data_IF_311280652870
#
_entry.id   IF_311280652870
#
_cell.length_a   1.000
_cell.length_b   1.000
_cell.length_c   1.000
_cell.angle_alpha   90.00
_cell.angle_beta   90.00
_cell.angle_gamma   90.00
#
_symmetry.space_group_name_H-M   'P 1'
#
loop_
_entity.id
_entity.type
_entity.pdbx_description
1 polymer ?
#
# COMPACT_ATOMS: atom_id res chain seq x y z
N UNK A 1 25.81 5.06 -59.12
CA UNK A 1 24.76 3.84 -58.30
C UNK A 1 25.67 4.14 -57.44
N UNK A 2 24.96 4.68 -56.16
CA UNK A 2 25.62 5.23 -55.02
C UNK A 2 24.57 5.04 -54.01
N UNK A 3 24.78 4.35 -52.87
CA UNK A 3 23.77 3.89 -52.37
C UNK A 3 23.81 4.93 -50.93
N UNK A 4 23.20 5.31 -50.76
CA UNK A 4 23.03 6.59 -49.27
C UNK A 4 21.87 5.69 -48.15
N UNK A 5 21.91 5.70 -46.94
CA UNK A 5 21.78 4.53 -46.15
C UNK A 5 20.67 4.67 -45.46
N UNK A 6 19.86 3.59 -45.00
CA UNK A 6 18.30 3.53 -44.57
C UNK A 6 18.64 4.13 -42.73
N UNK A 7 19.63 4.07 -42.30
CA UNK A 7 20.37 4.55 -40.66
C UNK A 7 19.77 5.64 -40.48
N UNK A 8 19.03 6.15 -41.33
CA UNK A 8 19.42 8.36 -40.35
C UNK A 8 17.88 7.66 -39.89
N UNK A 9 16.55 7.51 -40.22
CA UNK A 9 15.61 7.38 -40.34
C UNK A 9 15.13 6.21 -38.85
N UNK A 10 15.96 5.42 -38.03
CA UNK A 10 16.15 4.83 -37.18
C UNK A 10 16.04 5.15 -35.70
N UNK A 11 17.21 6.75 -36.03
CA UNK A 11 17.95 7.71 -34.94
C UNK A 11 16.70 8.31 -34.52
N UNK A 12 15.59 9.07 -34.93
CA UNK A 12 14.75 10.40 -35.24
C UNK A 12 13.57 9.26 -34.47
N UNK A 13 13.33 8.29 -34.39
CA UNK A 13 11.95 7.32 -33.72
C UNK A 13 12.79 7.29 -32.44
N UNK A 14 14.01 7.28 -32.16
CA UNK A 14 14.64 6.66 -31.05
C UNK A 14 14.69 8.15 -30.22
N UNK A 15 15.08 9.33 -30.88
CA UNK A 15 14.79 10.15 -29.79
C UNK A 15 13.68 11.03 -29.63
N UNK A 16 12.86 10.63 -30.53
CA UNK A 16 10.99 10.89 -30.42
C UNK A 16 10.38 10.20 -29.00
N UNK A 17 11.07 9.19 -28.71
CA UNK A 17 10.57 8.30 -27.09
C UNK A 17 11.40 8.62 -25.87
N UNK A 18 12.11 9.36 -26.00
CA UNK A 18 13.01 10.33 -25.15
C UNK A 18 12.82 11.98 -24.43
N UNK A 19 11.95 12.34 -25.53
CA UNK A 19 11.87 13.51 -25.67
C UNK A 19 10.40 14.07 -23.97
N UNK A 20 9.68 12.94 -24.04
CA UNK A 20 8.80 13.36 -22.58
C UNK A 20 9.49 13.67 -21.33
N UNK A 21 10.63 12.79 -21.23
CA UNK A 21 11.47 13.00 -19.81
C UNK A 21 12.65 13.81 -20.08
N UNK A 22 13.42 14.63 -20.95
CA UNK A 22 14.35 15.59 -20.94
C UNK A 22 13.59 16.85 -21.42
N UNK A 23 12.61 16.99 -21.60
CA UNK A 23 11.79 18.23 -21.60
C UNK A 23 11.57 18.93 -20.06
N UNK A 24 11.81 17.78 -18.94
CA UNK A 24 11.06 18.46 -17.49
C UNK A 24 12.25 18.66 -16.63
N UNK A 25 13.21 18.51 -17.17
CA UNK A 25 14.54 19.49 -16.41
C UNK A 25 14.20 20.51 -15.33
N UNK A 26 13.27 21.09 -15.52
CA UNK A 26 13.14 22.91 -15.13
C UNK A 26 13.37 22.71 -14.06
N UNK A 27 13.54 23.85 -12.89
CA UNK A 27 14.23 23.71 -11.78
C UNK A 27 12.93 23.79 -11.33
N UNK A 28 12.24 23.15 -10.09
CA UNK A 28 10.93 23.06 -10.16
C UNK A 28 10.99 23.94 -8.19
N UNK A 29 10.12 24.65 -8.04
CA UNK A 29 9.61 25.59 -8.74
C UNK A 29 9.69 26.24 -9.64
N UNK A 30 9.17 26.39 -11.12
CA UNK A 30 9.73 27.62 -12.10
C UNK A 30 9.69 28.78 -11.49
N UNK A 31 9.40 29.56 -10.59
CA UNK A 31 9.15 30.53 -10.18
C UNK A 31 10.39 31.06 -9.15
N UNK A 32 10.94 29.83 -8.75
CA UNK A 32 11.77 29.94 -7.76
C UNK A 32 11.52 29.69 -6.37
N UNK A 33 11.95 28.92 -5.38
CA UNK A 33 11.25 28.28 -4.07
C UNK A 33 11.58 29.91 -2.94
N UNK A 34 12.50 31.06 -3.41
CA UNK A 34 12.11 32.40 -3.00
C UNK A 34 10.50 33.02 -2.97
N UNK A 35 9.93 32.97 -4.15
CA UNK A 35 8.95 33.26 -4.69
C UNK A 35 7.48 32.42 -3.80
N UNK A 36 7.95 30.96 -3.96
CA UNK A 36 6.92 29.84 -3.61
C UNK A 36 7.15 30.25 -1.97
N UNK A 37 8.01 30.85 -1.46
CA UNK A 37 7.98 30.75 0.24
C UNK A 37 7.03 32.40 0.19
N UNK A 38 7.18 33.71 -0.26
CA UNK A 38 6.65 34.59 -0.19
C UNK A 38 4.98 34.35 -0.69
N UNK A 39 4.99 33.73 -1.83
CA UNK A 39 3.35 32.86 -1.96
C UNK A 39 2.88 32.73 -0.58
N UNK A 40 3.68 31.17 -0.39
CA UNK A 40 2.37 30.77 1.02
C UNK A 40 2.80 31.61 2.38
N UNK A 41 3.88 32.71 2.63
CA UNK A 41 3.70 33.41 3.47
C UNK A 41 2.32 34.54 3.43
N UNK A 42 2.27 35.17 2.22
CA UNK A 42 1.12 36.25 1.78
C UNK A 42 -0.14 34.85 2.25
N UNK A 43 -0.52 34.08 1.87
CA UNK A 43 -1.80 33.21 2.21
C UNK A 43 -1.93 32.76 3.79
N UNK A 44 -0.84 32.45 4.18
CA UNK A 44 -0.61 32.15 5.53
C UNK A 44 -1.53 32.63 6.45
N UNK A 45 -2.06 33.35 6.59
CA UNK A 45 -3.41 34.11 7.38
C UNK A 45 -4.61 33.80 6.95
N UNK A 46 -4.90 33.68 5.72
CA UNK A 46 -6.30 32.81 5.00
C UNK A 46 -6.53 31.47 5.50
N UNK A 47 -5.68 30.94 5.19
CA UNK A 47 -5.13 29.80 5.64
C UNK A 47 -5.01 29.16 6.76
N UNK A 48 -4.29 29.99 7.60
CA UNK A 48 -4.50 29.82 8.95
C UNK A 48 -6.14 29.81 9.61
N UNK A 49 -6.65 30.62 9.14
CA UNK A 49 -8.11 30.82 9.62
C UNK A 49 -8.95 29.43 9.34
N UNK A 50 -8.80 29.55 8.10
CA UNK A 50 -9.62 28.47 7.28
C UNK A 50 -9.56 26.85 8.11
N UNK A 51 -8.30 26.76 8.63
CA UNK A 51 -8.16 25.77 9.39
C UNK A 51 -8.38 25.44 10.59
N UNK A 52 -8.34 26.75 11.41
CA UNK A 52 -8.98 26.78 12.62
C UNK A 52 -10.42 26.58 12.76
N UNK A 53 -11.14 26.92 11.29
CA UNK A 53 -12.75 26.94 11.38
C UNK A 53 -13.20 28.37 11.21
N UNK A 54 -12.61 29.54 11.43
CA UNK A 54 -12.44 30.81 11.96
C UNK A 54 -13.41 31.09 10.59
N UNK A 55 -12.79 30.87 9.23
CA UNK A 55 -13.28 31.06 8.03
C UNK A 55 -14.16 30.07 7.36
N UNK A 56 -14.97 29.83 6.91
CA UNK A 56 -15.69 28.63 6.33
C UNK A 56 -14.61 28.59 4.67
N UNK A 57 -14.63 27.04 4.26
CA UNK A 57 -13.65 27.06 2.91
C UNK A 57 -15.12 26.89 2.17
N UNK A 58 -14.52 27.74 0.73
CA UNK A 58 -15.26 27.66 -0.03
C UNK A 58 -14.52 27.37 -1.48
N UNK A 59 -15.11 25.66 -2.18
CA UNK A 59 -14.18 25.35 -3.21
C UNK A 59 -14.30 26.07 -4.16
N UNK A 60 -15.35 27.06 -4.39
CA UNK A 60 -15.51 28.17 -6.09
C UNK A 60 -14.55 28.96 -5.35
N UNK A 61 -13.95 29.79 -4.32
CA UNK A 61 -13.72 31.22 -3.54
C UNK A 61 -12.52 30.89 -4.44
N UNK A 62 -11.74 31.72 -5.24
CA UNK A 62 -10.09 31.61 -5.90
C UNK A 62 -9.39 31.81 -4.71
N UNK A 63 -9.39 32.77 -3.84
CA UNK A 63 -8.39 33.38 -2.74
C UNK A 63 -8.40 31.86 -1.83
N UNK A 64 -9.32 31.45 -1.53
CA UNK A 64 -9.32 30.11 -0.86
C UNK A 64 -8.69 28.55 -1.74
N UNK A 65 -8.75 28.68 -2.93
CA UNK A 65 -8.10 27.96 -3.21
C UNK A 65 -6.55 28.01 -3.88
N UNK A 66 -6.04 29.43 -4.24
CA UNK A 66 -4.96 29.68 -3.55
C UNK A 66 -4.33 29.49 -2.77
N UNK A 67 -4.98 30.13 -1.46
CA UNK A 67 -4.41 29.71 -0.43
C UNK A 67 -3.75 28.53 0.04
N UNK A 68 -4.88 27.45 -0.28
CA UNK A 68 -4.80 25.53 -0.05
C UNK A 68 -3.45 25.70 -0.83
N UNK A 69 -3.65 25.40 -2.44
CA UNK A 69 -2.67 25.25 -3.58
C UNK A 69 -1.01 25.95 -3.15
N UNK A 70 -1.27 26.96 -2.72
CA UNK A 70 0.31 27.64 -2.29
C UNK A 70 0.78 26.49 -1.15
N UNK A 71 0.48 26.29 0.03
CA UNK A 71 0.72 25.14 0.79
C UNK A 71 1.07 23.69 0.35
N UNK A 72 0.19 23.27 -0.48
CA UNK A 72 0.33 22.34 -1.36
C UNK A 72 1.76 22.51 -2.10
N UNK A 73 2.00 22.97 -2.85
CA UNK A 73 3.09 23.58 -3.77
C UNK A 73 4.31 23.62 -2.63
N UNK A 74 4.23 24.47 -1.59
CA UNK A 74 5.33 24.92 -0.39
C UNK A 74 5.81 23.20 -0.05
N UNK A 75 5.21 22.30 0.40
CA UNK A 75 5.63 21.41 0.76
C UNK A 75 5.91 20.38 0.04
N UNK A 76 5.27 20.33 -1.64
CA UNK A 76 5.37 19.49 -2.80
C UNK A 76 6.71 19.45 -3.39
N UNK A 77 7.42 20.86 -3.12
CA UNK A 77 8.56 21.44 -4.20
C UNK A 77 9.63 21.69 -2.73
N UNK A 78 9.17 21.85 -1.76
CA UNK A 78 10.42 21.44 -1.00
C UNK A 78 11.27 20.83 -0.64
N UNK A 79 11.12 19.51 -1.34
CA UNK A 79 11.59 18.17 -1.29
C UNK A 79 12.88 17.94 -2.54
N UNK A 80 12.50 19.45 -3.14
CA UNK A 80 13.60 19.63 -4.54
C UNK A 80 14.46 20.90 -4.14
N UNK A 81 14.41 20.93 -2.87
CA UNK A 81 15.37 22.37 -2.26
C UNK A 81 17.12 21.75 -1.84
N UNK A 82 17.93 21.86 -2.24
CA UNK A 82 19.61 21.27 -2.08
C UNK A 82 19.49 21.85 -0.31
N UNK A 83 19.39 22.71 0.44
CA UNK A 83 19.41 22.60 1.78
C UNK A 83 19.18 21.75 2.23
N UNK A 84 17.52 21.30 1.85
CA UNK A 84 16.69 20.71 2.80
C UNK A 84 17.05 18.72 2.21
N UNK A 85 18.20 18.68 1.13
CA UNK A 85 18.43 17.07 0.67
C UNK A 85 19.73 17.15 1.30
N UNK A 86 21.06 17.77 1.56
CA UNK A 86 21.82 18.35 2.34
C UNK A 86 22.25 17.97 3.50
N UNK A 87 21.33 18.36 4.62
CA UNK A 87 21.64 18.85 6.04
C UNK A 87 20.52 17.98 6.31
N UNK A 88 21.10 16.75 7.52
CA UNK A 88 20.65 16.04 8.11
C UNK A 88 19.58 16.39 8.95
N UNK A 89 18.30 15.65 8.83
CA UNK A 89 17.19 15.31 9.89
C UNK A 89 16.22 16.53 9.02
N UNK A 90 16.51 18.25 8.27
CA UNK A 90 15.85 18.58 7.74
C UNK A 90 14.56 18.20 6.54
N UNK A 91 14.81 16.98 5.99
CA UNK A 91 13.87 16.17 5.22
C UNK A 91 13.04 15.35 6.47
N UNK A 92 13.30 14.99 7.06
CA UNK A 92 12.54 14.56 8.38
C UNK A 92 11.18 16.04 8.32
N UNK A 93 11.93 16.67 9.22
CA UNK A 93 11.29 18.32 9.73
C UNK A 93 10.33 18.02 8.73
N UNK A 94 10.46 18.34 7.27
CA UNK A 94 9.91 18.51 6.27
C UNK A 94 8.36 17.58 6.12
N UNK A 95 8.73 16.31 6.41
CA UNK A 95 7.68 15.35 6.36
C UNK A 95 6.95 15.54 7.58
N UNK A 96 7.37 15.83 8.82
CA UNK A 96 6.85 15.77 10.62
C UNK A 96 5.89 16.80 10.64
N UNK A 97 6.12 18.32 9.65
CA UNK A 97 4.91 19.44 9.13
C UNK A 97 3.86 19.00 8.09
N UNK A 98 4.12 18.10 7.12
CA UNK A 98 2.81 17.64 6.25
C UNK A 98 2.05 16.45 6.88
N UNK A 99 2.67 16.00 7.54
CA UNK A 99 2.11 14.97 9.00
C UNK A 99 1.28 15.46 10.39
N UNK A 100 2.10 16.68 10.25
CA UNK A 100 1.06 17.67 11.67
C UNK A 100 -0.05 18.42 10.82
N UNK A 101 -0.39 18.51 9.96
CA UNK A 101 -1.25 19.37 9.02
C UNK A 101 -2.22 18.29 8.43
N UNK A 102 -1.57 16.83 8.15
CA UNK A 102 -2.53 16.28 8.14
C UNK A 102 -3.81 15.89 9.09
N UNK A 103 -2.71 15.46 10.43
CA UNK A 103 -3.63 15.22 11.59
C UNK A 103 -4.10 16.99 12.28
N UNK A 104 -4.12 17.77 12.07
CA UNK A 104 -5.20 19.10 12.17
C UNK A 104 -6.01 19.13 11.06
N UNK A 105 -5.82 18.49 9.95
CA UNK A 105 -7.29 18.60 8.84
C UNK A 105 -8.30 17.62 9.26
N UNK A 106 -7.37 16.36 9.79
CA UNK A 106 -8.15 15.33 10.64
C UNK A 106 -9.16 15.99 11.98
N UNK A 107 -8.73 16.84 12.47
CA UNK A 107 -9.11 17.25 14.02
C UNK A 107 -9.90 18.05 13.57
N UNK A 108 -9.91 19.45 12.71
CA UNK A 108 -11.00 19.78 11.95
C UNK A 108 -12.67 19.84 12.83
N UNK A 109 -13.77 20.69 12.97
CA UNK A 109 -14.66 20.26 13.73
C UNK A 109 -15.61 20.38 12.21
N UNK A 110 -15.99 19.11 12.40
CA UNK A 110 -16.66 18.99 11.02
C UNK A 110 -18.44 19.57 11.22
N UNK A 111 -18.12 20.65 10.47
CA UNK A 111 -19.64 21.01 10.44
C UNK A 111 -21.12 20.17 10.68
N UNK A 112 -22.18 20.31 11.87
CA UNK A 112 -23.01 19.53 11.99
C UNK A 112 -23.91 19.66 10.77
N UNK A 113 -23.95 18.68 10.65
CA UNK A 113 -25.31 18.67 9.16
C UNK A 113 -26.32 18.52 9.61
N UNK A 114 -27.57 19.45 9.10
CA UNK A 114 -28.71 19.27 9.74
C UNK A 114 -29.30 18.11 10.06
N UNK A 115 -30.18 17.68 10.86
CA UNK A 115 -30.65 16.29 11.41
C UNK A 115 -31.55 15.84 10.77
N UNK A 116 -31.71 15.32 9.17
CA UNK A 116 -32.73 14.47 8.40
C UNK A 116 -32.32 13.01 8.97
N UNK A 117 -33.43 12.19 9.28
CA UNK A 117 -32.91 11.20 9.62
C UNK A 117 -32.62 10.51 8.50
N UNK A 118 -31.43 9.45 8.56
CA UNK A 118 -30.80 8.98 7.64
C UNK A 118 -29.61 9.69 6.83
N UNK A 119 -29.80 10.29 7.09
CA UNK A 119 -28.32 11.16 6.68
C UNK A 119 -27.29 11.17 7.50
N UNK A 120 -25.84 11.55 6.87
CA UNK A 120 -24.51 11.28 7.79
C UNK A 120 -24.75 12.82 8.39
N UNK A 121 -23.88 12.51 9.97
CA UNK A 121 -24.47 13.51 10.94
C UNK A 121 -22.75 14.23 11.02
N UNK A 122 -22.16 14.33 9.96
CA UNK A 122 -21.33 15.29 10.15
C UNK A 122 -20.79 15.31 8.26
N UNK A 123 -20.61 16.62 8.11
CA UNK A 123 -20.17 17.12 6.68
C UNK A 123 -18.64 17.16 6.28
N UNK A 124 -18.00 16.45 5.74
CA UNK A 124 -16.60 16.31 5.20
C UNK A 124 -15.94 17.64 5.40
N UNK A 125 -15.15 17.71 5.43
CA UNK A 125 -13.98 18.30 5.65
C UNK A 125 -13.88 19.32 3.98
N UNK A 126 -14.14 20.10 3.44
CA UNK A 126 -13.92 20.35 1.86
C UNK A 126 -12.33 20.78 1.71
N UNK A 127 -12.20 21.81 2.66
CA UNK A 127 -10.69 21.76 2.75
C UNK A 127 -9.44 20.87 2.81
N UNK A 128 -9.80 19.27 3.46
CA UNK A 128 -8.79 18.55 3.80
C UNK A 128 -9.06 17.66 2.32
N UNK A 129 -9.78 17.73 1.35
CA UNK A 129 -10.82 17.21 -0.08
C UNK A 129 -9.85 17.91 -0.79
N UNK A 130 -9.75 19.25 -0.60
CA UNK A 130 -9.12 19.87 -1.81
C UNK A 130 -8.42 20.13 -1.00
N UNK A 131 -7.01 20.46 -0.13
CA UNK A 131 -5.33 20.34 0.20
C UNK A 131 -4.89 19.20 -0.38
N UNK A 132 -5.62 17.78 -0.15
CA UNK A 132 -4.74 16.27 -0.28
C UNK A 132 -4.89 16.23 -1.76
N UNK A 133 -6.06 16.73 -2.69
CA UNK A 133 -6.38 16.42 -3.94
C UNK A 133 -5.18 17.88 -4.74
N UNK A 134 -4.96 18.70 -4.45
CA UNK A 134 -3.67 19.50 -4.50
C UNK A 134 -2.56 18.78 -4.18
N UNK A 135 -2.24 18.61 -3.23
CA UNK A 135 -0.75 17.69 -2.69
C UNK A 135 -0.56 16.88 -3.62
N UNK A 136 -1.20 15.83 -3.74
CA UNK A 136 -1.24 14.97 -5.09
C UNK A 136 -0.50 15.33 -6.35
N UNK A 137 -1.97 16.02 -6.75
CA UNK A 137 -1.10 16.57 -7.81
C UNK A 137 0.18 17.46 -7.74
N UNK A 138 0.52 18.61 -6.92
CA UNK A 138 1.88 18.31 -7.04
C UNK A 138 2.98 17.78 -6.80
N UNK A 139 2.73 16.89 -5.82
CA UNK A 139 3.92 15.59 -5.93
C UNK A 139 3.82 14.89 -7.16
N UNK A 140 3.32 14.65 -8.34
CA UNK A 140 3.20 14.07 -9.48
C UNK A 140 3.91 14.96 -10.40
N UNK A 141 4.08 16.45 -10.08
CA UNK A 141 4.72 17.24 -10.96
C UNK A 141 6.55 17.44 -10.75
N UNK A 142 6.88 16.37 -9.57
CA UNK A 142 8.04 16.33 -9.09
C UNK A 142 8.82 15.05 -9.56
N UNK A 143 7.68 14.00 -10.04
CA UNK A 143 7.93 12.75 -10.66
C UNK A 143 9.15 12.74 -11.60
N UNK A 144 9.33 13.90 -12.53
CA UNK A 144 10.29 13.88 -13.47
C UNK A 144 11.71 14.93 -13.25
N UNK A 145 11.55 15.13 -12.23
CA UNK A 145 13.08 15.83 -11.71
C UNK A 145 14.15 14.69 -12.13
N UNK A 146 15.41 15.39 -11.96
CA UNK A 146 16.46 14.80 -12.04
C UNK A 146 17.19 14.11 -11.00
N UNK A 147 16.79 14.71 -9.96
CA UNK A 147 17.44 14.05 -8.75
C UNK A 147 16.28 13.16 -8.41
N UNK A 148 16.95 12.17 -8.07
CA UNK A 148 16.64 10.62 -7.36
C UNK A 148 16.12 11.22 -6.25
N UNK A 149 16.74 11.84 -5.11
CA UNK A 149 16.42 12.56 -3.56
C UNK A 149 14.62 12.88 -3.58
N UNK A 150 14.61 14.10 -5.05
CA UNK A 150 13.34 14.92 -4.92
C UNK A 150 12.16 13.73 -5.53
N UNK A 151 12.24 12.91 -6.35
CA UNK A 151 11.52 12.08 -7.25
C UNK A 151 11.30 10.94 -5.66
N UNK A 152 11.74 10.42 -5.32
CA UNK A 152 11.63 9.56 -4.08
C UNK A 152 10.90 9.67 -2.79
N UNK A 153 11.48 11.61 -2.31
CA UNK A 153 10.62 11.67 -1.59
C UNK A 153 9.30 12.77 -1.88
N UNK A 154 8.94 12.32 -2.93
CA UNK A 154 8.21 13.22 -3.68
C UNK A 154 6.44 12.12 -3.25
N UNK A 155 7.22 11.04 -3.80
CA UNK A 155 6.58 9.57 -3.87
C UNK A 155 5.98 9.38 -2.39
N UNK A 156 6.86 9.42 -1.67
CA UNK A 156 7.12 9.11 -0.45
C UNK A 156 5.92 10.11 0.55
N UNK A 157 6.06 11.42 0.23
CA UNK A 157 4.86 12.59 0.59
C UNK A 157 3.30 12.02 0.20
N UNK A 158 3.24 12.23 -1.15
CA UNK A 158 2.18 11.18 -1.62
C UNK A 158 1.45 9.76 -1.26
N UNK A 159 2.56 9.28 -0.68
CA UNK A 159 2.41 7.68 0.17
C UNK A 159 1.19 7.83 1.65
N UNK A 160 1.43 9.02 2.35
CA UNK A 160 1.06 9.76 3.75
C UNK A 160 -0.51 9.93 3.29
N UNK A 161 -1.04 10.37 1.88
CA UNK A 161 -2.46 10.88 1.58
C UNK A 161 -3.27 10.22 1.96
N UNK A 162 -3.51 8.85 1.58
CA UNK A 162 -4.41 7.73 1.71
C UNK A 162 -5.10 7.66 2.59
N UNK A 163 -4.06 7.68 4.18
CA UNK A 163 -4.84 7.68 5.68
C UNK A 163 -5.47 8.99 6.58
N UNK A 164 -5.47 9.81 5.09
CA UNK A 164 -6.66 11.13 5.29
C UNK A 164 -8.07 10.42 4.83
N UNK A 165 -8.00 9.80 3.38
CA UNK A 165 -9.84 9.67 2.73
C UNK A 165 -10.62 9.59 3.42
N UNK A 166 -10.87 9.19 5.10
CA UNK A 166 -12.15 9.37 5.70
C UNK A 166 -12.23 10.60 6.20
N UNK A 167 -11.27 11.56 5.68
CA UNK A 167 -11.64 12.97 6.21
C UNK A 167 -12.31 13.70 4.96
N UNK A 168 -12.19 13.33 3.53
CA UNK A 168 -12.48 13.77 2.57
C UNK A 168 -14.01 13.78 2.60
N UNK A 169 -14.76 14.88 1.96
CA UNK A 169 -15.98 14.95 1.12
C UNK A 169 -15.68 13.45 -0.24
N UNK A 170 -16.43 12.34 0.34
CA UNK A 170 -16.30 11.43 -0.92
C UNK A 170 -17.84 11.64 -1.55
N UNK A 171 -18.52 12.68 -1.41
CA UNK A 171 -19.79 12.58 -2.27
C UNK A 171 -19.41 13.21 -3.03
N UNK A 172 -18.56 14.02 -3.54
CA UNK A 172 -18.83 14.82 -4.66
C UNK A 172 -16.98 14.18 -5.31
N UNK A 173 -16.55 13.62 -4.99
CA UNK A 173 -14.84 12.80 -5.29
C UNK A 173 -14.59 11.25 -5.19
N UNK A 174 -15.54 10.80 -5.81
CA UNK A 174 -15.03 9.07 -5.95
C UNK A 174 -14.47 9.00 -6.84
N UNK A 175 -13.30 9.75 -7.22
CA UNK A 175 -12.12 9.45 -7.98
C UNK A 175 -10.94 9.39 -6.81
N UNK A 176 -10.86 10.29 -5.79
CA UNK A 176 -9.71 10.40 -4.97
C UNK A 176 -8.76 9.16 -4.95
N UNK A 177 -9.47 8.07 -4.09
CA UNK A 177 -8.42 6.76 -4.07
C UNK A 177 -8.43 6.11 -5.58
N UNK A 178 -9.16 6.25 -6.46
CA UNK A 178 -8.65 5.86 -8.10
C UNK A 178 -7.62 6.46 -8.39
N UNK A 179 -7.39 8.09 -8.14
CA UNK A 179 -6.35 8.84 -8.80
C UNK A 179 -5.17 8.24 -7.80
N UNK A 180 -5.33 7.91 -6.65
CA UNK A 180 -4.02 7.37 -5.89
C UNK A 180 -3.77 6.28 -6.29
N UNK A 181 -4.73 5.10 -6.91
CA UNK A 181 -4.23 4.24 -7.04
C UNK A 181 -3.65 3.87 -8.50
N UNK A 182 -4.01 5.11 -9.97
CA UNK A 182 -3.33 4.97 -10.84
C UNK A 182 -2.17 5.51 -10.99
N UNK A 183 -1.89 6.71 -10.16
CA UNK A 183 -0.93 7.28 -9.57
C UNK A 183 0.29 6.01 -9.11
N UNK A 184 0.26 5.92 -8.14
CA UNK A 184 1.17 4.50 -7.54
C UNK A 184 1.26 3.63 -8.99
N UNK A 185 0.83 2.90 -9.34
CA UNK A 185 0.50 1.88 -10.68
C UNK A 185 1.25 2.29 -11.70
N UNK A 186 0.75 3.88 -11.99
CA UNK A 186 2.45 4.43 -12.96
C UNK A 186 3.52 4.76 -12.30
N UNK A 187 3.59 4.53 -11.18
CA UNK A 187 4.88 5.31 -10.56
C UNK A 187 5.48 3.78 -10.71
N UNK A 188 4.98 2.74 -9.86
CA UNK A 188 5.38 1.24 -10.21
C UNK A 188 5.80 0.84 -11.36
N UNK A 189 5.05 0.84 -12.23
CA UNK A 189 5.68 0.33 -13.44
C UNK A 189 6.61 1.34 -14.79
N UNK A 190 7.05 2.50 -14.18
CA UNK A 190 7.44 3.44 -15.06
C UNK A 190 8.47 4.00 -14.20
N UNK A 191 8.73 3.88 -12.98
CA UNK A 191 9.67 4.92 -12.01
C UNK A 191 11.41 4.12 -12.47
N UNK A 192 12.22 4.47 -13.03
CA UNK A 192 13.43 4.33 -12.73
C UNK A 192 14.17 3.55 -11.46
N UNK A 193 13.56 4.16 -10.11
CA UNK A 193 14.39 4.23 -9.07
C UNK A 193 13.56 3.17 -8.34
N UNK A 194 13.74 2.53 -7.61
CA UNK A 194 13.38 1.56 -6.96
C UNK A 194 12.86 1.99 -5.53
N UNK A 195 13.46 3.22 -4.84
CA UNK A 195 12.70 4.08 -4.18
C UNK A 195 11.55 4.29 -4.26
N UNK A 196 11.46 4.86 -5.50
CA UNK A 196 9.77 5.40 -6.12
C UNK A 196 8.58 4.21 -5.86
N UNK A 197 8.81 3.04 -6.75
CA UNK A 197 8.63 1.70 -6.27
C UNK A 197 8.31 1.67 -4.98
N UNK A 198 8.84 1.39 -4.20
CA UNK A 198 8.92 1.29 -2.28
C UNK A 198 7.76 2.08 -2.45
N UNK A 199 7.97 3.15 -2.26
CA UNK A 199 6.65 4.58 -1.73
C UNK A 199 5.47 4.32 -2.37
N UNK A 200 5.38 4.06 -3.87
CA UNK A 200 4.34 3.72 -4.37
C UNK A 200 3.72 2.63 -3.97
N UNK A 201 4.35 1.49 -3.49
CA UNK A 201 3.57 -0.38 -3.24
C UNK A 201 3.27 0.39 -1.66
N UNK A 202 3.55 1.09 -0.73
CA UNK A 202 3.28 1.61 0.45
C UNK A 202 1.95 2.56 0.37
N UNK A 203 1.89 3.31 -0.68
CA UNK A 203 1.08 4.23 -0.89
C UNK A 203 -0.13 3.53 -1.64
N UNK A 204 -0.47 2.59 -2.34
CA UNK A 204 -1.32 1.45 -2.58
C UNK A 204 -1.81 0.64 -1.29
N UNK A 205 -0.85 0.32 -0.63
CA UNK A 205 -1.29 -0.52 0.60
C UNK A 205 -1.86 0.50 1.57
N UNK A 206 -1.92 1.84 1.30
CA UNK A 206 -2.53 2.77 2.67
C UNK A 206 -4.07 3.13 2.11
N UNK A 207 -3.92 3.20 0.69
CA UNK A 207 -5.05 3.31 -0.30
C UNK A 207 -6.06 2.01 0.25
N UNK A 208 -5.84 0.78 -0.11
CA UNK A 208 -6.65 0.07 0.32
C UNK A 208 -6.78 -0.21 1.89
N UNK A 209 -5.87 -0.15 2.88
CA UNK A 209 -6.45 -0.01 4.15
C UNK A 209 -7.60 1.02 4.45
N UNK A 210 -7.15 2.23 3.94
CA UNK A 210 -8.34 3.59 4.23
C UNK A 210 -9.37 3.02 3.56
N UNK A 211 -9.96 2.13 2.40
CA UNK A 211 -11.06 2.23 1.72
C UNK A 211 -11.70 0.81 2.28
N UNK A 212 -11.23 0.25 3.70
CA UNK A 212 -11.53 -1.18 4.00
C UNK A 212 -12.82 -0.36 5.16
N UNK A 213 -12.98 0.40 5.76
CA UNK A 213 -13.54 0.94 7.19
C UNK A 213 -15.06 1.74 5.78
N UNK A 214 -14.89 1.92 4.84
CA UNK A 214 -15.69 2.46 4.44
C UNK A 214 -16.43 2.12 3.59
N UNK A 215 -16.25 0.67 2.98
CA UNK A 215 -17.01 -0.41 2.11
C UNK A 215 -17.89 -0.96 3.58
N UNK A 216 -17.66 -1.17 4.57
CA UNK A 216 -18.30 -2.10 5.03
C UNK A 216 -19.73 -1.30 5.49
N UNK A 217 -19.68 -0.15 5.46
CA UNK A 217 -21.48 0.57 5.87
C UNK A 217 -22.46 -0.36 4.52
N UNK A 218 -23.49 -0.72 5.51
CA UNK A 218 -24.25 -1.75 4.89
C UNK A 218 -25.74 -1.32 3.99
N UNK A 219 -25.60 0.00 4.48
CA UNK A 219 -26.89 1.09 4.19
C UNK A 219 -26.77 2.77 3.10
N UNK A 220 -25.31 2.51 2.49
CA UNK A 220 -25.29 3.83 1.53
C UNK A 220 -25.16 3.54 0.38
N UNK A 221 -25.94 4.57 -0.38
CA UNK A 221 -25.59 4.95 -1.93
C UNK A 221 -24.28 5.15 -1.93
N UNK A 222 -23.34 5.50 -1.29
CA UNK A 222 -22.16 6.34 -0.79
C UNK A 222 -20.49 5.17 -0.72
N UNK A 223 -20.96 3.94 -0.65
CA UNK A 223 -19.85 3.27 -0.93
C UNK A 223 -18.86 3.74 -1.32
N UNK A 224 -17.55 3.81 -1.18
CA UNK A 224 -15.99 3.89 -1.85
C UNK A 224 -15.70 2.80 -2.46
N UNK A 225 -15.81 2.68 -3.72
CA UNK A 225 -15.37 1.59 -4.59
C UNK A 225 -13.57 2.23 -5.15
N UNK A 226 -13.38 1.42 -5.76
CA UNK A 226 -12.31 1.41 -6.82
C UNK A 226 -13.13 0.88 -7.85
N UNK A 227 -12.76 1.99 -9.48
CA UNK A 227 -12.88 0.93 -10.63
C UNK A 227 -12.52 -0.21 -10.74
N UNK A 228 -13.41 -0.99 -10.89
CA UNK A 228 -13.00 -2.56 -11.05
C UNK A 228 -11.83 -3.26 -12.63
N UNK A 229 -11.89 -2.19 -13.25
CA UNK A 229 -10.91 -2.09 -13.87
C UNK A 229 -9.06 -1.81 -13.75
N UNK A 230 -9.49 -0.91 -13.02
CA UNK A 230 -8.31 -0.63 -12.02
C UNK A 230 -7.69 -1.75 -11.22
N UNK A 231 -9.15 -2.16 -10.64
CA UNK A 231 -8.08 -2.80 -9.31
C UNK A 231 -7.46 -4.34 -9.68
N UNK A 232 -8.34 -4.61 -11.19
CA UNK A 232 -7.93 -5.89 -11.21
C UNK A 232 -6.57 -5.77 -12.42
N UNK A 233 -6.22 -4.39 -12.92
CA UNK A 233 -4.96 -4.07 -13.27
C UNK A 233 -4.10 -3.95 -11.72
N UNK A 234 -4.05 -3.53 -10.70
CA UNK A 234 -3.20 -3.70 -10.16
C UNK A 234 -2.94 -4.71 -9.30
N UNK A 235 -3.97 -6.08 -8.99
CA UNK A 235 -3.73 -6.82 -8.41
C UNK A 235 -2.93 -7.92 -9.84
N UNK A 236 -3.15 -8.02 -11.05
CA UNK A 236 -2.58 -8.53 -11.93
C UNK A 236 -1.03 -8.03 -11.80
N UNK A 237 -0.73 -6.56 -11.72
CA UNK A 237 0.80 -6.36 -11.68
C UNK A 237 1.38 -6.68 -10.53
N UNK A 238 0.66 -6.57 -9.46
CA UNK A 238 1.08 -6.87 -8.04
C UNK A 238 1.45 -8.01 -8.16
N UNK A 239 0.66 -9.70 -8.54
CA UNK A 239 0.64 -10.68 -8.61
C UNK A 239 1.98 -11.14 -9.24
N UNK A 240 2.38 -10.53 -10.70
CA UNK A 240 3.12 -10.20 -11.69
C UNK A 240 4.43 -10.32 -11.07
N UNK A 241 4.64 -9.43 -10.39
CA UNK A 241 5.86 -8.64 -10.00
C UNK A 241 6.56 -9.53 -8.77
N UNK A 242 5.23 -9.82 -7.99
CA UNK A 242 5.18 -10.61 -6.72
C UNK A 242 6.35 -12.27 -7.14
N UNK A 243 5.27 -13.05 -8.18
CA UNK A 243 6.10 -14.17 -8.99
C UNK A 243 7.24 -13.82 -9.87
N UNK A 244 7.74 -12.44 -9.56
CA UNK A 244 8.60 -12.52 -10.90
C UNK A 244 9.95 -13.30 -10.73
N UNK A 245 10.84 -13.58 -11.29
CA UNK A 245 12.01 -13.93 -11.01
C UNK A 245 13.49 -12.45 -11.77
N UNK A 246 13.58 -12.16 -10.40
CA UNK A 246 14.51 -10.99 -11.19
C UNK A 246 15.78 -11.49 -11.79
N UNK A 247 16.62 -10.81 -13.12
CA UNK A 247 17.45 -11.60 -13.88
C UNK A 247 18.55 -10.19 -12.59
N UNK A 248 18.99 -11.02 -12.27
CA UNK A 248 20.84 -10.20 -11.94
C UNK A 248 22.04 -10.87 -12.29
N UNK A 249 22.88 -10.07 -12.57
CA UNK A 249 24.12 -10.05 -12.93
C UNK A 249 24.08 -11.47 -12.02
N UNK A 250 25.81 -12.45 -12.83
CA UNK A 250 25.90 -13.81 -12.20
C UNK A 250 27.27 -13.66 -10.87
N UNK A 251 27.21 -12.32 -10.53
CA UNK A 251 27.82 -12.10 -9.62
C UNK A 251 27.50 -10.77 -8.33
N UNK A 252 25.81 -10.37 -9.02
CA UNK A 252 25.33 -9.81 -8.10
C UNK A 252 25.11 -9.66 -6.73
N UNK A 253 25.92 -8.42 -6.42
CA UNK A 253 25.98 -8.10 -4.64
C UNK A 253 24.46 -9.18 -3.70
N UNK A 254 24.78 -9.23 -2.47
CA UNK A 254 23.77 -10.11 -2.11
C UNK A 254 22.47 -8.53 -0.98
N UNK A 255 23.50 -7.52 -1.56
CA UNK A 255 22.81 -6.31 -1.27
C UNK A 255 21.06 -5.94 -2.33
N UNK A 256 21.89 -6.24 -3.51
CA UNK A 256 20.73 -6.01 -4.99
C UNK A 256 19.77 -6.90 -4.71
N UNK A 257 19.71 -8.47 -4.70
CA UNK A 257 18.92 -9.49 -4.02
C UNK A 257 17.94 -9.45 -2.80
N UNK A 258 18.42 -8.27 -1.68
CA UNK A 258 18.22 -8.11 -0.55
C UNK A 258 17.43 -6.27 -0.65
N UNK A 259 17.49 -6.09 -1.43
CA UNK A 259 16.71 -4.99 -2.28
C UNK A 259 15.17 -5.49 -2.98
N UNK A 260 16.03 -6.41 -3.69
CA UNK A 260 14.73 -6.90 -4.49
C UNK A 260 13.28 -7.62 -3.45
N UNK A 261 13.78 -8.43 -2.36
CA UNK A 261 12.96 -8.74 -1.17
C UNK A 261 12.39 -7.90 -0.88
N UNK A 262 13.34 -6.68 -0.25
CA UNK A 262 12.54 -6.08 0.46
C UNK A 262 10.90 -5.25 -0.50
N UNK A 263 11.33 -4.97 -1.79
CA UNK A 263 10.43 -4.60 -2.71
C UNK A 263 9.03 -5.33 -2.65
N UNK A 264 9.56 -6.60 -3.01
CA UNK A 264 8.48 -7.90 -3.16
C UNK A 264 7.59 -8.08 -1.98
N UNK A 265 8.43 -8.15 -0.70
CA UNK A 265 7.67 -7.70 0.68
C UNK A 265 6.68 -6.44 0.68
N UNK A 266 7.06 -5.16 -0.09
CA UNK A 266 5.65 -4.58 -0.09
C UNK A 266 4.44 -4.70 -1.10
N UNK A 267 5.42 -5.50 -2.21
CA UNK A 267 4.03 -6.16 -3.04
C UNK A 267 3.00 -6.75 -2.88
N UNK A 268 3.59 -7.87 -1.78
CA UNK A 268 2.94 -8.57 -0.68
C UNK A 268 2.12 -8.12 -0.12
N UNK A 269 2.79 -7.17 0.79
CA UNK A 269 1.43 -5.99 1.43
C UNK A 269 1.14 -5.61 0.93
N UNK A 270 0.89 -5.20 -0.24
CA UNK A 270 0.18 -4.24 -1.35
C UNK A 270 -1.33 -5.34 -1.35
N UNK A 271 -1.19 -6.38 -2.22
CA UNK A 271 -1.70 -7.46 -2.21
C UNK A 271 -2.34 -8.05 -1.35
N UNK A 272 -1.95 -8.07 0.23
CA UNK A 272 -2.70 -8.78 1.27
C UNK A 272 -3.79 -7.85 1.89
N UNK A 273 -3.84 -6.28 1.34
CA UNK A 273 -4.61 -5.11 1.58
C UNK A 273 -6.04 -5.25 0.56
N UNK A 274 -5.95 -5.82 -0.10
CA UNK A 274 -7.02 -5.90 -1.02
C UNK A 274 -7.81 -6.56 -0.74
N UNK A 275 -7.47 -7.96 0.01
CA UNK A 275 -9.44 -8.87 0.82
C UNK A 275 -9.92 -9.54 -0.38
N UNK A 276 -9.46 -9.11 -1.30
CA UNK A 276 -10.11 -10.20 -2.57
C UNK A 276 -9.23 -11.25 -2.95
N UNK A 277 -9.74 -12.64 -3.07
CA UNK A 277 -9.05 -13.49 -3.04
C UNK A 277 -8.46 -13.77 -4.64
N UNK A 278 -9.67 -13.30 -5.63
CA UNK A 278 -8.72 -13.23 -7.24
C UNK A 278 -9.85 -11.81 -7.50
N UNK A 279 -9.00 -11.25 -8.31
CA UNK A 279 -9.30 -10.19 -9.65
C UNK A 279 -9.63 -10.44 -10.78
N UNK A 280 -9.93 -11.15 -11.89
CA UNK A 280 -10.26 -11.40 -13.36
C UNK A 280 -9.59 -12.60 -13.55
N UNK A 281 -9.25 -13.28 -14.81
CA UNK A 281 -8.67 -14.50 -14.72
C UNK A 281 -7.90 -14.49 -14.51
N UNK A 282 -6.34 -13.78 -14.29
CA UNK A 282 -5.22 -13.92 -13.68
C UNK A 282 -4.61 -13.36 -12.69
N UNK A 283 -5.32 -12.92 -12.05
CA UNK A 283 -4.65 -11.91 -10.21
C UNK A 283 -5.61 -12.83 -9.50
N UNK A 284 -4.79 -13.96 -9.34
CA UNK A 284 -4.97 -15.14 -7.88
C UNK A 284 -4.43 -14.82 -6.95
N UNK A 285 -4.77 -13.77 -6.45
CA UNK A 285 -3.86 -13.09 -5.07
C UNK A 285 -3.94 -14.28 -4.16
N UNK A 286 -4.97 -14.85 -3.28
CA UNK A 286 -4.66 -15.64 -2.80
C UNK A 286 -4.16 -17.35 -2.90
N UNK A 287 -3.56 -17.77 -3.67
CA UNK A 287 -2.90 -18.24 -4.46
C UNK A 287 -1.50 -17.84 -4.33
N UNK A 288 -0.82 -16.54 -4.67
CA UNK A 288 0.42 -16.17 -4.68
C UNK A 288 0.28 -16.16 -3.42
N UNK A 289 -0.26 -15.39 -2.00
CA UNK A 289 0.05 -15.57 -1.20
C UNK A 289 0.60 -16.72 -0.25
N UNK A 290 -0.26 -17.98 -0.47
CA UNK A 290 -0.44 -19.01 0.04
C UNK A 290 1.13 -19.50 -0.48
N UNK A 291 1.22 -19.54 -1.82
CA UNK A 291 2.58 -19.64 -2.28
C UNK A 291 4.00 -19.22 -1.69
N UNK A 292 4.17 -17.78 -0.91
CA UNK A 292 4.64 -17.14 -0.46
C UNK A 292 4.48 -17.40 0.71
N UNK A 293 3.81 -17.98 1.47
CA UNK A 293 3.83 -18.13 3.06
C UNK A 293 4.22 -19.64 3.31
N UNK A 294 4.02 -20.87 2.05
CA UNK A 294 4.69 -22.22 2.80
C UNK A 294 5.31 -22.79 1.30
N UNK A 295 5.25 -22.11 -0.46
CA UNK A 295 5.89 -22.67 -0.75
C UNK A 295 7.30 -22.62 -1.62
N UNK A 296 7.54 -23.51 -2.16
CA UNK A 296 8.63 -23.66 -2.51
C UNK A 296 9.12 -23.29 -3.96
N UNK A 297 10.39 -23.54 -4.30
CA UNK A 297 11.15 -23.05 -5.52
C UNK A 297 10.74 -21.42 -6.06
N UNK A 298 10.53 -20.62 -5.09
CA UNK A 298 10.70 -19.17 -5.03
C UNK A 298 12.07 -18.69 -5.60
N UNK A 299 12.38 -17.77 -6.66
CA UNK A 299 14.00 -17.32 -6.64
C UNK A 299 13.47 -15.33 -6.67
N UNK A 300 14.29 -14.49 -5.94
CA UNK A 300 15.43 -15.16 -4.79
C UNK A 300 14.07 -15.96 -3.78
N UNK A 301 14.57 -16.88 -2.80
CA UNK A 301 14.15 -17.63 -2.04
C UNK A 301 13.46 -16.22 -0.93
N UNK A 302 12.19 -17.02 -0.35
CA UNK A 302 11.33 -15.63 0.30
C UNK A 302 12.25 -15.74 1.87
N UNK A 303 12.34 -14.31 2.16
CA UNK A 303 12.63 -14.08 3.55
C UNK A 303 11.37 -14.30 4.42
N UNK A 304 11.73 -14.37 5.72
CA UNK A 304 10.58 -14.87 6.48
C UNK A 304 9.47 -13.84 6.69
N UNK A 305 10.18 -12.44 6.64
CA UNK A 305 9.12 -11.61 6.76
C UNK A 305 8.53 -11.17 5.60
N UNK A 306 8.94 -11.91 4.42
CA UNK A 306 7.45 -12.06 3.38
C UNK A 306 7.00 -13.63 3.68
N UNK A 307 7.34 -14.33 4.30
CA UNK A 307 6.39 -15.77 4.63
C UNK A 307 5.43 -14.96 5.45
N UNK A 308 5.50 -13.87 6.71
CA UNK A 308 4.45 -13.42 7.91
C UNK A 308 3.74 -12.47 6.73
N UNK A 309 3.95 -11.59 5.90
CA UNK A 309 3.09 -10.58 5.32
C UNK A 309 2.03 -11.64 4.66
N UNK A 310 2.58 -12.57 3.54
CA UNK A 310 1.94 -13.63 2.91
C UNK A 310 0.57 -13.93 3.61
N UNK A 311 1.43 -14.64 4.76
CA UNK A 311 0.30 -15.29 5.86
C UNK A 311 -0.61 -14.18 6.45
N UNK A 312 -0.37 -13.00 7.16
CA UNK A 312 -1.38 -11.89 7.43
C UNK A 312 -2.28 -11.90 6.08
N UNK A 313 -2.12 -12.04 4.92
CA UNK A 313 -2.45 -11.79 3.84
C UNK A 313 -3.63 -12.95 3.58
N UNK A 314 -3.19 -13.94 3.88
CA UNK A 314 -4.39 -15.11 3.62
C UNK A 314 -5.28 -14.79 4.89
N UNK A 315 -5.24 -14.57 5.67
CA UNK A 315 -6.41 -13.86 6.74
C UNK A 315 -7.16 -12.61 6.49
N UNK A 316 -6.40 -12.18 5.44
CA UNK A 316 -7.10 -11.09 5.07
C UNK A 316 -8.57 -10.97 3.98
N UNK A 317 -8.10 -12.52 3.42
CA UNK A 317 -8.70 -12.24 1.92
C UNK A 317 -9.91 -12.94 2.71
N UNK A 318 -11.58 -12.41 1.81
CA UNK A 318 -12.73 -12.78 1.79
C UNK A 318 -13.33 -13.76 1.13
N UNK A 319 -13.95 -14.66 1.49
CA UNK A 319 -14.84 -15.38 0.40
C UNK A 319 -15.90 -14.63 -0.49
N UNK A 320 -15.54 -14.75 -1.73
CA UNK A 320 -16.59 -13.16 -2.74
C UNK A 320 -18.13 -14.30 -2.77
N UNK A 321 -19.15 -14.03 -3.06
CA UNK A 321 -20.44 -14.08 -2.76
C UNK A 321 -20.18 -14.51 -4.42
N UNK A 322 -21.27 -15.89 -4.71
CA UNK A 322 -21.44 -16.63 -6.10
C UNK A 322 -20.61 -16.85 -6.63
N UNK A 323 -19.17 -16.82 -6.66
CA UNK A 323 -17.83 -17.43 -7.25
C UNK A 323 -16.97 -16.78 -8.44
N UNK A 324 -15.48 -16.51 -7.18
CA UNK A 324 -14.68 -16.19 -8.22
C UNK A 324 -13.45 -17.06 -7.68
N UNK A 325 -13.16 -18.26 -8.16
CA UNK A 325 -13.51 -19.00 -8.87
C UNK A 325 -13.74 -20.37 -7.90
N UNK A 326 -14.41 -19.72 -7.05
CA UNK A 326 -14.55 -20.70 -5.46
C UNK A 326 -13.24 -20.99 -4.72
N UNK A 327 -13.03 -19.89 -4.70
CA UNK A 327 -12.01 -19.82 -3.05
C UNK A 327 -12.11 -20.92 -2.09
N UNK A 328 -11.25 -21.25 -1.69
CA UNK A 328 -11.40 -22.56 -0.75
C UNK A 328 -10.57 -21.62 0.55
N UNK A 329 -11.50 -21.01 1.13
CA UNK A 329 -11.33 -20.24 2.54
C UNK A 329 -10.39 -21.54 3.94
N UNK A 330 -11.34 -23.11 3.98
CA UNK A 330 -10.52 -23.66 4.87
C UNK A 330 -8.67 -24.08 4.52
N UNK A 331 -8.79 -24.15 3.01
CA UNK A 331 -7.75 -24.25 2.45
C UNK A 331 -6.22 -23.41 2.60
N UNK A 332 -6.86 -22.12 2.29
CA UNK A 332 -6.00 -20.93 2.69
C UNK A 332 -5.94 -20.73 4.25
N UNK A 333 -6.78 -21.11 5.01
CA UNK A 333 -6.81 -21.60 6.91
C UNK A 333 -5.41 -22.73 6.61
N UNK A 334 -5.94 -23.44 6.21
CA UNK A 334 -4.71 -25.05 6.59
C UNK A 334 -3.55 -24.18 5.82
N UNK A 335 -2.96 -23.38 4.94
CA UNK A 335 -1.73 -22.73 4.66
C UNK A 335 -1.18 -21.89 5.86
N UNK A 336 -2.33 -21.48 6.37
CA UNK A 336 -1.99 -20.19 7.36
C UNK A 336 -1.13 -21.12 8.94
N UNK A 337 -2.27 -21.99 9.14
CA UNK A 337 -2.04 -23.16 10.06
C UNK A 337 -0.58 -23.66 9.63
N UNK A 338 0.21 -24.26 9.05
CA UNK A 338 1.61 -24.70 8.25
C UNK A 338 2.63 -23.64 8.99
N UNK A 339 1.95 -22.66 8.54
CA UNK A 339 2.93 -21.25 8.30
C UNK A 339 3.48 -20.59 10.05
N UNK A 340 1.87 -20.99 11.16
CA UNK A 340 2.16 -20.73 12.29
C UNK A 340 3.45 -21.70 12.59
N UNK A 341 3.05 -22.90 12.30
CA UNK A 341 3.88 -24.18 13.06
C UNK A 341 5.44 -23.38 12.57
N UNK A 342 6.02 -23.17 12.06
CA UNK A 342 7.10 -22.55 11.74
C UNK A 342 7.49 -21.54 12.52
N UNK A 343 6.58 -20.61 12.46
CA UNK A 343 6.61 -19.24 12.88
C UNK A 343 6.99 -19.49 14.18
N UNK A 344 6.19 -20.21 14.95
CA UNK A 344 6.05 -20.98 16.70
C UNK A 344 7.86 -21.62 16.81
N UNK A 345 7.45 -21.99 15.74
CA UNK A 345 9.48 -22.82 15.95
C UNK A 345 10.58 -22.04 15.91
N UNK A 346 10.18 -21.40 15.18
CA UNK A 346 11.79 -20.17 14.69
C UNK A 346 11.68 -19.18 16.09
N UNK A 347 10.03 -19.03 16.75
CA UNK A 347 10.75 -17.88 17.52
C UNK A 347 10.93 -18.75 18.86
N UNK A 348 10.43 -19.79 18.89
CA UNK A 348 10.63 -20.67 20.34
C UNK A 348 12.62 -21.11 20.23
N UNK A 349 12.94 -21.20 19.01
CA UNK A 349 14.21 -21.31 18.78
C UNK A 349 15.46 -20.36 18.47
N UNK A 350 14.72 -18.59 18.65
CA UNK A 350 15.60 -16.90 17.90
C UNK A 350 16.57 -16.67 18.39
N UNK A 351 17.15 -17.45 19.63
CA UNK A 351 18.18 -16.98 19.88
C UNK A 351 19.82 -17.52 19.55
N UNK A 352 18.97 -19.10 18.66
CA UNK A 352 20.26 -19.53 17.21
C UNK A 352 20.55 -18.92 16.79
N UNK A 353 20.04 -18.20 16.08
CA UNK A 353 20.19 -17.05 14.50
C UNK A 353 20.02 -15.68 15.05
N UNK A 354 21.00 -14.66 14.52
CA UNK A 354 21.25 -13.14 14.69
C UNK A 354 19.89 -12.72 14.32
N UNK A 355 19.42 -12.69 12.71
CA UNK A 355 17.99 -12.73 11.54
C UNK A 355 16.96 -12.82 13.05
N UNK A 356 16.99 -13.88 13.48
CA UNK A 356 15.71 -13.91 14.36
C UNK A 356 15.52 -13.28 15.86
N UNK A 357 16.73 -13.28 16.52
CA UNK A 357 17.14 -12.03 17.41
C UNK A 357 16.21 -10.44 17.38
N UNK A 358 16.54 -10.20 16.12
CA UNK A 358 16.07 -8.48 15.65
C UNK A 358 14.43 -8.63 15.02
N UNK A 359 14.27 -9.78 14.65
CA UNK A 359 12.84 -9.56 13.98
C UNK A 359 11.57 -9.26 15.02
N UNK A 360 10.85 -9.03 14.48
CA UNK A 360 9.61 -8.17 15.42
C UNK A 360 8.45 -8.83 15.66
N UNK A 361 8.83 -9.72 16.55
CA UNK A 361 7.89 -11.17 16.96
C UNK A 361 7.20 -10.51 17.79
N UNK A 362 6.32 -9.83 18.89
CA UNK A 362 5.70 -9.40 19.38
C UNK A 362 4.68 -8.98 18.51
N UNK A 363 5.30 -7.88 17.50
CA UNK A 363 4.55 -7.07 16.91
C UNK A 363 3.76 -7.63 15.86
N UNK A 364 4.57 -8.44 15.13
CA UNK A 364 3.81 -9.36 14.31
C UNK A 364 3.12 -10.63 14.56
N UNK A 365 3.32 -11.33 16.27
CA UNK A 365 1.71 -11.57 16.69
C UNK A 365 0.78 -11.04 17.15
N UNK A 366 0.76 -9.94 17.35
CA UNK A 366 -0.09 -8.91 17.69
C UNK A 366 -0.94 -8.64 15.75
N UNK A 367 -0.32 -7.89 15.18
CA UNK A 367 -1.06 -8.17 13.69
C UNK A 367 -1.39 -9.72 13.58
N UNK A 368 -0.65 -10.73 13.41
CA UNK A 368 -1.51 -11.58 12.96
C UNK A 368 -2.96 -12.18 14.39
N UNK A 369 -3.00 -11.89 15.14
CA UNK A 369 -4.03 -11.79 16.25
C UNK A 369 -4.94 -10.28 15.86
N UNK A 370 -4.50 -9.86 15.33
CA UNK A 370 -5.94 -8.77 15.21
C UNK A 370 -6.60 -9.40 13.45
N UNK A 371 -5.92 -9.99 12.47
CA UNK A 371 -6.43 -10.09 11.31
C UNK A 371 -7.02 -11.76 11.22
N UNK A 372 -6.34 -12.42 12.51
CA UNK A 372 -7.10 -13.94 12.65
C UNK A 372 -9.14 -13.26 13.39
N UNK A 373 -8.63 -12.91 14.32
CA UNK A 373 -10.16 -11.85 14.74
C UNK A 373 -10.70 -11.31 13.76
N UNK A 374 -10.54 -10.41 12.90
CA UNK A 374 -11.16 -9.82 11.75
C UNK A 374 -11.58 -10.89 11.10
N UNK A 375 -10.79 -12.16 10.64
CA UNK A 375 -11.71 -12.96 9.76
C UNK A 375 -12.70 -13.72 10.24
N UNK A 376 -12.59 -13.88 11.66
CA UNK A 376 -13.48 -14.75 12.58
C UNK A 376 -14.74 -13.84 12.94
N UNK A 377 -14.63 -12.87 12.63
CA UNK A 377 -15.60 -11.88 13.13
C UNK A 377 -16.67 -11.44 11.94
N UNK A 378 -16.27 -11.77 10.73
CA UNK A 378 -16.94 -11.96 9.42
C UNK A 378 -16.75 -13.31 8.70
N UNK A 379 -16.55 -14.34 8.53
CA UNK A 379 -16.93 -15.68 8.34
C UNK A 379 -17.05 -16.77 8.96
N UNK A 380 -17.71 -17.56 8.85
CA UNK A 380 -18.49 -18.45 9.57
C UNK A 380 -17.57 -19.63 8.46
N UNK A 381 -16.63 -20.21 9.53
CA UNK A 381 -15.82 -21.32 8.85
C UNK A 381 -15.45 -22.52 10.12
N UNK A 382 -16.00 -23.71 10.36
CA UNK A 382 -15.62 -24.56 11.15
C UNK A 382 -14.38 -25.18 11.58
N UNK A 383 -14.04 -25.37 10.14
CA UNK A 383 -12.44 -25.34 10.46
C UNK A 383 -11.19 -24.17 11.30
N UNK A 384 -11.35 -22.70 10.99
CA UNK A 384 -11.02 -21.61 11.50
C UNK A 384 -11.48 -22.12 13.03
N UNK A 385 -12.74 -22.00 13.50
CA UNK A 385 -13.16 -22.26 14.51
C UNK A 385 -12.45 -23.44 15.47
N UNK A 386 -11.81 -24.68 14.99
CA UNK A 386 -11.34 -25.26 15.93
C UNK A 386 -9.85 -25.36 15.66
N UNK A 387 -9.38 -24.38 14.71
CA UNK A 387 -7.77 -24.31 14.60
C UNK A 387 -7.43 -22.80 15.75
N UNK A 388 -8.87 -21.91 15.83
CA UNK A 388 -8.59 -20.84 16.65
C UNK A 388 -7.97 -21.17 18.16
N UNK A 389 -8.65 -21.58 18.75
CA UNK A 389 -8.08 -22.18 20.65
C UNK A 389 -7.03 -22.72 20.25
N UNK A 390 -6.45 -23.32 19.47
CA UNK A 390 -4.83 -23.73 19.68
C UNK A 390 -4.16 -23.04 19.28
N UNK A 391 -4.11 -21.56 18.43
CA UNK A 391 -3.10 -20.64 17.71
C UNK A 391 -3.26 -19.21 18.65
N UNK A 392 -4.47 -19.08 19.60
CA UNK A 392 -4.62 -17.82 19.86
C UNK A 392 -3.82 -18.07 21.52
N UNK A 393 -3.79 -18.56 22.24
CA UNK A 393 -2.76 -18.95 22.96
C UNK A 393 -1.19 -19.02 22.95
N UNK A 394 -1.06 -19.54 22.11
CA UNK A 394 0.36 -19.09 21.48
C UNK A 394 0.75 -17.61 20.90
N UNK A 395 -0.05 -17.77 20.33
CA UNK A 395 -0.14 -15.62 19.71
C UNK A 395 -0.25 -14.63 21.06
N UNK A 396 -1.01 -15.02 21.76
CA UNK A 396 -0.53 -14.24 23.24
C UNK A 396 0.27 -14.21 23.97
N UNK A 397 0.74 -15.04 24.06
CA UNK A 397 2.14 -15.55 24.90
C UNK A 397 3.06 -14.81 24.34
N UNK A 398 3.55 -14.93 22.76
CA UNK A 398 4.43 -13.85 22.27
C UNK A 398 4.40 -12.69 22.25
N UNK A 399 3.14 -12.14 21.75
CA UNK A 399 2.60 -10.62 22.76
C UNK A 399 3.40 -10.05 23.33
N UNK A 400 2.97 -11.09 25.03
CA UNK A 400 3.70 -11.03 25.97
C UNK A 400 5.69 -11.07 26.24
N UNK A 401 6.44 -11.84 24.87
CA UNK A 401 6.99 -12.15 25.23
C UNK A 401 7.59 -13.40 25.74
N UNK A 402 6.82 -14.43 26.35
CA UNK A 402 7.14 -15.66 26.56
C UNK A 402 7.15 -16.65 25.55
N UNK A 403 7.08 -17.98 25.75
CA UNK A 403 7.56 -19.37 24.77
C UNK A 403 6.23 -19.34 24.16
N UNK A 404 5.93 -19.78 22.82
CA UNK A 404 5.23 -20.08 22.04
C UNK A 404 4.68 -21.14 21.57
N UNK A 405 4.06 -21.86 22.96
CA UNK A 405 3.47 -23.33 23.31
C UNK A 405 1.93 -22.97 22.12
N UNK A 406 2.06 -23.95 21.01
CA UNK A 406 0.79 -24.39 19.97
C UNK A 406 0.95 -26.10 20.31
N UNK A 407 0.65 -26.21 21.37
CA UNK A 407 0.55 -28.30 21.49
C UNK A 407 -0.67 -28.15 20.12
N UNK A 408 -0.54 -29.53 19.93
CA UNK A 408 -1.65 -29.84 18.88
C UNK A 408 -1.84 -29.20 17.50
N UNK A 409 -1.74 -28.08 17.13
CA UNK A 409 -1.89 -27.30 16.06
C UNK A 409 -1.19 -28.68 14.81
N UNK A 410 -0.23 -28.93 15.19
CA UNK A 410 0.51 -29.85 13.81
C UNK A 410 -0.16 -31.25 13.96
N UNK A 411 -0.99 -31.82 15.36
CA UNK A 411 -1.84 -32.85 15.08
C UNK A 411 -3.05 -32.40 14.53
N UNK A 412 -3.88 -31.24 14.87
CA UNK A 412 -5.18 -30.71 14.11
C UNK A 412 -5.09 -30.59 12.21
N UNK A 413 -3.62 -29.98 11.65
CA UNK A 413 -3.97 -30.04 10.32
C UNK A 413 -2.96 -31.27 9.97
N UNK A 414 -3.11 -32.39 10.26
CA UNK A 414 -2.95 -33.84 9.95
C UNK A 414 -4.26 -34.21 10.31
N UNK A 415 -4.86 -34.33 11.47
CA UNK A 415 -6.01 -35.01 11.41
C UNK A 415 -7.30 -34.97 10.91
N UNK A 416 -7.36 -33.39 10.43
CA UNK A 416 -8.58 -32.63 9.78
C UNK A 416 -8.26 -32.32 8.43
N UNK A 417 -7.84 -33.22 7.44
CA UNK A 417 -7.35 -33.25 6.21
C UNK A 417 -8.57 -32.30 5.41
N UNK A 418 -8.53 -31.77 4.50
CA UNK A 418 -9.60 -30.95 3.77
C UNK A 418 -9.90 -31.76 2.51
N UNK A 419 -11.43 -31.19 2.29
CA UNK A 419 -12.05 -32.13 0.73
C UNK A 419 -11.29 -31.78 -0.67
N UNK A 420 -10.28 -30.48 -0.14
CA UNK A 420 -9.70 -30.44 -1.70
C UNK A 420 -8.48 -29.25 -1.07
N UNK A 421 -7.15 -29.75 -2.03
CA UNK A 421 -6.05 -29.04 -1.40
C UNK A 421 -5.97 -28.04 -2.52
N UNK A 422 -6.82 -27.49 -3.16
CA UNK A 422 -6.76 -26.32 -4.94
C UNK A 422 -7.38 -25.04 -3.35
N UNK A 423 -6.46 -23.81 -4.04
CA UNK A 423 -7.24 -22.49 -3.38
C UNK A 423 -8.23 -21.97 -3.45
N UNK A 424 -8.31 -22.62 -5.04
CA UNK A 424 -9.11 -22.16 -5.76
C UNK A 424 -10.17 -23.51 -6.75
N UNK A 425 -11.13 -23.63 -5.67
CA UNK A 425 -11.73 -25.40 -6.33
C UNK A 425 -12.26 -25.61 -7.90
N UNK A 426 -11.98 -24.31 -8.84
CA UNK A 426 -12.56 -24.26 -10.33
C UNK A 426 -11.23 -23.90 -10.91
N UNK A 427 -10.23 -23.79 -10.07
CA UNK A 427 -8.94 -23.26 -11.41
C UNK A 427 -7.73 -24.76 -10.76
N UNK A 428 -7.61 -25.75 -11.61
CA UNK A 428 -6.62 -27.06 -11.40
C UNK A 428 -5.37 -25.80 -11.55
N UNK A 429 -4.21 -26.56 -10.20
CA UNK A 429 -2.73 -26.71 -10.68
C UNK A 429 -2.76 -25.39 -9.17
N UNK A 430 -3.47 -24.95 -8.59
CA UNK A 430 -3.41 -23.63 -7.50
C UNK A 430 -3.64 -24.48 -5.52
N UNK A 431 -2.99 -26.18 -6.01
CA UNK A 431 -2.41 -26.42 -4.88
C UNK A 431 -1.23 -26.11 -4.58
N UNK A 432 -0.68 -25.41 -3.34
CA UNK A 432 0.63 -25.04 -2.79
C UNK A 432 1.56 -25.96 -2.19
N UNK A 433 2.56 -26.71 -3.23
CA UNK A 433 3.35 -27.56 -2.53
C UNK A 433 4.36 -27.14 -1.60
N UNK A 434 4.01 -28.23 -0.20
CA UNK A 434 4.43 -27.54 1.23
C UNK A 434 6.10 -28.03 1.47
N UNK A 435 6.64 -27.07 1.73
CA UNK A 435 8.39 -27.16 2.47
C UNK A 435 8.03 -28.12 3.64
N UNK A 436 7.80 -29.71 3.05
CA UNK A 436 8.56 -30.76 4.10
C UNK A 436 9.96 -30.61 4.55
#
# INVERSE_FOLDING_TARGET
MINAPRFLLKSAAFCALLLPWVIYAQPLPPSGFAELTKERTANSPLFNKILRGETPFDAKNEEHNKAVDSFARFFAYRVTQEEIQKEPGKMDAAFKEVESLLRQLRSMPVVPAPTVAGMPTSIPNPVATNFISRLHIRCREVYPNLKTIARVNAVRMQSLLPTELATCDQMGKKTLPGQFMDSFLTVFEKAPDEGMKLYALKGMAATYQALRPLAVEKKAANRVFLDPALEAKIQETLCQFVESKPQYAENAPEEEKEGFRILRREAIRALAQTRLPMTGAKAKTAFVLARFANGKDIAPEQRFDEKVEAAIGLLNMRPVENDPNDFNLDCAIQHFGHFLVDYFQRYNSRNDQEADKIFPWRYQAARINDALNSLRAEVKSDYLNGMYPLIVVGLNSLETGKEGKVENLGGYLREKPLASQLLFKKIPGTEVKLDN
#
